data_IF_644768335668
#
_entry.id   IF_644768335668
#
_cell.length_a   1.000
_cell.length_b   1.000
_cell.length_c   1.000
_cell.angle_alpha   90.00
_cell.angle_beta   90.00
_cell.angle_gamma   90.00
#
_symmetry.space_group_name_H-M   'P 1'
#
loop_
_entity.id
_entity.type
_entity.pdbx_description
1 polymer ?
#
# COMPACT_ATOMS: atom_id res chain seq x y z
N UNK A 1 -2.66 -23.50 11.47
CA UNK A 1 -2.27 -22.95 9.71
C UNK A 1 -2.25 -24.43 8.96
N UNK A 2 -3.09 -23.44 7.85
CA UNK A 2 -3.22 -24.94 6.74
C UNK A 2 -2.03 -24.99 5.75
N UNK A 3 -2.33 -26.48 5.38
CA UNK A 3 -1.11 -26.85 4.33
C UNK A 3 -1.34 -26.19 3.00
N UNK A 4 -0.60 -25.07 2.72
CA UNK A 4 -0.29 -24.69 1.23
C UNK A 4 -0.25 -25.39 0.76
N UNK A 5 0.18 -26.60 1.01
CA UNK A 5 0.47 -27.52 -0.47
C UNK A 5 -0.37 -27.96 -1.47
N UNK A 6 -1.25 -27.68 -1.28
CA UNK A 6 -2.75 -28.18 -1.35
C UNK A 6 -3.16 -27.08 -2.82
N UNK A 7 -2.75 -26.00 -2.87
CA UNK A 7 -3.82 -25.41 -3.72
C UNK A 7 -2.63 -25.33 -5.03
N UNK A 8 -3.44 -25.62 -6.51
CA UNK A 8 -2.70 -25.57 -7.64
C UNK A 8 -2.78 -24.16 -8.30
N UNK A 9 -1.49 -23.27 -7.44
CA UNK A 9 -0.98 -22.31 -7.63
C UNK A 9 0.16 -22.36 -8.58
N UNK A 10 0.25 -21.08 -9.88
CA UNK A 10 1.18 -20.90 -10.94
C UNK A 10 2.35 -21.53 -10.17
N UNK A 11 2.81 -21.34 -8.86
CA UNK A 11 4.43 -21.57 -8.53
C UNK A 11 4.49 -22.28 -7.13
N UNK A 12 3.21 -23.26 -7.11
CA UNK A 12 2.99 -24.35 -5.58
C UNK A 12 4.46 -25.15 -5.99
N UNK A 13 4.89 -25.08 -4.49
CA UNK A 13 5.92 -25.73 -4.41
C UNK A 13 7.73 -24.93 -4.59
N UNK A 14 7.07 -23.95 -5.06
CA UNK A 14 8.42 -23.07 -5.30
C UNK A 14 8.53 -22.30 -3.84
N UNK A 15 9.77 -22.58 -3.40
CA UNK A 15 10.52 -21.48 -2.60
C UNK A 15 11.53 -20.35 -3.24
N UNK A 16 11.16 -19.39 -2.28
CA UNK A 16 11.76 -17.97 -2.32
C UNK A 16 12.48 -17.51 -1.48
N UNK A 17 13.98 -17.16 -1.42
CA UNK A 17 14.52 -16.78 -0.18
C UNK A 17 14.47 -15.11 -0.54
N UNK A 18 13.70 -14.31 -0.27
CA UNK A 18 13.85 -12.96 -0.74
C UNK A 18 14.62 -11.98 0.09
N UNK A 19 15.86 -11.60 -0.39
CA UNK A 19 17.05 -10.67 0.24
C UNK A 19 16.82 -9.59 -0.62
N UNK A 20 15.79 -8.86 -1.11
CA UNK A 20 15.66 -7.49 -2.09
C UNK A 20 15.44 -6.09 -0.91
N UNK A 21 15.55 -5.06 -1.48
CA UNK A 21 15.29 -3.84 -0.11
C UNK A 21 14.26 -2.96 -1.19
N UNK A 22 13.45 -2.32 -0.48
CA UNK A 22 12.90 -1.20 -1.02
C UNK A 22 11.63 -1.71 -2.08
N UNK A 23 11.29 -1.89 -2.76
CA UNK A 23 10.12 -1.08 -3.72
C UNK A 23 10.25 -2.08 -4.86
N UNK A 24 11.07 -2.76 -5.77
CA UNK A 24 11.05 -3.05 -7.32
C UNK A 24 11.24 -4.50 -6.87
N UNK A 25 12.24 -5.29 -6.04
CA UNK A 25 12.34 -6.42 -5.90
C UNK A 25 11.06 -6.50 -5.01
N UNK A 26 10.91 -6.28 -4.01
CA UNK A 26 9.79 -6.64 -2.82
C UNK A 26 8.47 -6.98 -3.62
N UNK A 27 7.71 -5.94 -4.44
CA UNK A 27 6.65 -6.13 -5.33
C UNK A 27 6.73 -7.22 -6.32
N UNK A 28 8.10 -7.64 -6.81
CA UNK A 28 8.37 -8.91 -7.59
C UNK A 28 8.00 -9.90 -7.09
N UNK A 29 8.78 -10.21 -5.65
CA UNK A 29 8.56 -11.21 -4.71
C UNK A 29 7.52 -11.39 -4.35
N UNK A 30 6.18 -10.82 -4.01
CA UNK A 30 4.86 -10.41 -3.60
C UNK A 30 4.15 -10.89 -4.28
N UNK A 31 4.25 -10.44 -6.09
CA UNK A 31 3.80 -11.13 -7.40
C UNK A 31 4.33 -12.60 -6.99
N UNK A 32 5.48 -12.96 -6.43
CA UNK A 32 5.33 -14.62 -6.55
C UNK A 32 4.80 -15.61 -5.62
N UNK A 33 4.35 -14.25 -4.13
CA UNK A 33 3.91 -15.16 -3.57
C UNK A 33 2.11 -15.13 -3.45
N UNK A 34 1.74 -14.51 -4.69
CA UNK A 34 0.36 -14.40 -5.07
C UNK A 34 0.20 -15.54 -6.11
N UNK A 35 1.21 -15.71 -6.66
CA UNK A 35 1.60 -16.93 -7.22
C UNK A 35 1.57 -18.34 -7.30
N UNK A 36 1.87 -18.44 -5.52
CA UNK A 36 1.56 -19.51 -4.81
C UNK A 36 2.91 -20.03 -3.94
N UNK A 37 4.33 -19.24 -4.76
CA UNK A 37 5.38 -19.30 -4.27
C UNK A 37 5.46 -19.16 -2.71
N UNK A 38 6.32 -20.36 -2.27
CA UNK A 38 6.67 -20.04 -0.29
C UNK A 38 7.41 -18.97 -0.42
N UNK A 39 7.40 -17.51 -0.19
CA UNK A 39 8.64 -16.19 0.24
C UNK A 39 8.84 -16.16 1.09
N UNK A 40 10.40 -16.35 1.54
CA UNK A 40 10.83 -15.96 2.89
C UNK A 40 11.56 -15.05 3.17
N UNK A 41 11.23 -13.53 3.52
CA UNK A 41 11.70 -12.37 3.45
C UNK A 41 12.86 -12.33 4.57
N UNK A 42 14.42 -12.52 4.12
CA UNK A 42 15.51 -12.27 4.95
C UNK A 42 15.41 -10.71 5.48
N UNK A 43 15.49 -10.59 6.70
CA UNK A 43 15.90 -8.88 7.19
C UNK A 43 16.67 -8.86 7.68
N UNK A 44 17.73 -7.48 7.97
CA UNK A 44 18.32 -6.97 8.92
C UNK A 44 18.35 -7.35 10.51
N UNK A 45 18.67 -8.35 11.50
CA UNK A 45 17.93 -8.15 12.98
C UNK A 45 18.30 -6.99 13.54
N UNK A 46 17.22 -6.51 14.50
CA UNK A 46 17.07 -5.78 14.78
C UNK A 46 16.26 -3.92 14.29
N UNK A 47 16.64 -4.00 13.30
CA UNK A 47 16.47 -2.89 12.22
C UNK A 47 15.30 -2.97 11.28
N UNK A 48 15.12 -4.80 10.55
CA UNK A 48 14.38 -4.75 9.86
C UNK A 48 14.53 -4.39 8.18
N UNK A 49 14.13 -4.47 7.19
CA UNK A 49 13.94 -3.68 5.92
C UNK A 49 14.12 -2.02 5.68
N UNK A 50 14.66 -1.42 5.38
CA UNK A 50 14.89 0.19 5.39
C UNK A 50 13.36 0.58 5.00
N UNK A 51 12.84 0.14 3.94
CA UNK A 51 11.32 0.90 4.06
C UNK A 51 10.41 0.98 5.27
N UNK A 52 10.67 -0.02 6.42
CA UNK A 52 9.97 0.42 7.86
C UNK A 52 10.30 1.46 8.13
N UNK A 53 11.31 2.22 8.32
CA UNK A 53 11.67 3.20 8.59
C UNK A 53 11.17 4.76 8.49
N UNK A 54 9.64 4.56 8.45
CA UNK A 54 9.14 6.17 7.86
C UNK A 54 8.88 6.60 9.36
N UNK A 55 9.27 7.73 9.37
CA UNK A 55 9.13 9.02 10.18
C UNK A 55 7.50 9.53 10.21
N UNK A 56 7.06 9.12 8.96
CA UNK A 56 5.52 9.45 8.62
C UNK A 56 4.76 8.73 9.70
N UNK A 57 3.41 9.29 10.63
CA UNK A 57 2.34 8.64 11.53
C UNK A 57 1.98 7.19 10.63
N UNK A 58 1.66 5.74 11.31
CA UNK A 58 1.10 5.18 10.90
C UNK A 58 -0.57 5.56 10.88
N UNK A 59 -1.29 6.60 10.13
CA UNK A 59 -2.89 6.53 10.10
C UNK A 59 -3.22 5.94 9.04
N UNK A 60 -4.50 5.87 9.10
CA UNK A 60 -5.50 5.13 8.61
C UNK A 60 -5.68 6.22 7.01
N UNK A 61 -5.62 6.07 5.79
CA UNK A 61 -6.17 6.72 4.88
C UNK A 61 -7.18 7.23 5.10
N UNK A 62 -7.21 8.22 4.83
CA UNK A 62 -8.60 9.68 4.64
C UNK A 62 -9.91 8.67 4.29
N UNK A 63 -10.66 8.65 5.14
CA UNK A 63 -11.99 8.83 4.08
C UNK A 63 -12.16 9.42 2.46
N UNK A 64 -13.18 8.75 1.81
CA UNK A 64 -13.23 9.85 0.68
C UNK A 64 -14.06 11.08 1.47
N UNK A 65 -13.32 11.91 0.75
CA UNK A 65 -13.65 13.30 1.29
C UNK A 65 -13.54 13.85 2.13
N UNK A 66 -12.72 13.35 3.39
CA UNK A 66 -12.33 13.53 4.48
C UNK A 66 -11.57 15.18 4.71
N UNK A 67 -10.73 15.06 3.71
CA UNK A 67 -9.92 16.43 3.20
C UNK A 67 -10.36 17.47 2.67
N UNK A 68 -11.60 17.43 2.11
CA UNK A 68 -12.41 18.16 0.63
C UNK A 68 -12.09 19.81 0.84
N UNK A 69 -12.16 19.91 2.10
CA UNK A 69 -11.74 21.34 2.94
C UNK A 69 -10.93 21.66 2.98
N UNK A 70 -9.79 21.32 3.06
CA UNK A 70 -8.35 21.78 2.89
C UNK A 70 -7.82 22.18 1.49
N UNK A 71 -8.31 20.66 0.94
CA UNK A 71 -7.23 20.47 -0.26
C UNK A 71 -8.53 21.95 -1.49
N UNK A 72 -9.66 22.02 -1.35
CA UNK A 72 -10.47 22.96 -2.30
C UNK A 72 -9.82 24.62 -1.69
N UNK A 73 -10.06 24.87 -0.16
CA UNK A 73 -9.98 26.20 0.09
C UNK A 73 -8.32 26.34 0.11
N UNK A 74 -7.51 25.56 0.82
CA UNK A 74 -6.61 25.57 0.92
C UNK A 74 -5.47 25.31 0.22
N UNK A 75 -5.47 24.37 -0.48
CA UNK A 75 -4.47 23.93 -1.66
C UNK A 75 -5.08 24.78 -2.87
N UNK A 76 -5.79 24.28 -3.72
CA UNK A 76 -6.44 24.89 -4.97
C UNK A 76 -7.15 26.39 -4.81
N UNK A 77 -7.44 27.37 -3.42
CA UNK A 77 -7.72 28.34 -3.25
C UNK A 77 -9.43 28.62 -3.86
N UNK A 78 -10.00 27.73 -3.65
CA UNK A 78 -11.36 27.80 -4.50
C UNK A 78 -12.29 28.47 -3.35
N UNK A 79 -13.01 29.58 -3.23
CA UNK A 79 -13.74 30.73 -2.64
C UNK A 79 -14.72 29.27 -2.06
N UNK A 80 -16.01 29.68 -1.07
CA UNK A 80 -16.64 29.30 -0.56
C UNK A 80 -17.77 28.74 -1.74
N UNK A 81 -18.01 30.05 -2.40
CA UNK A 81 -19.25 30.09 -3.54
C UNK A 81 -18.58 28.83 -4.20
N UNK A 82 -17.48 28.82 -5.01
CA UNK A 82 -17.23 27.44 -5.67
C UNK A 82 -17.33 26.11 -4.95
N UNK A 83 -16.85 25.98 -3.97
CA UNK A 83 -17.24 24.90 -3.05
C UNK A 83 -18.57 24.54 -3.22
N UNK A 84 -19.24 25.29 -2.96
CA UNK A 84 -21.01 25.12 -2.63
C UNK A 84 -21.16 25.14 -4.12
N UNK A 85 -21.05 25.48 -5.31
CA UNK A 85 -20.94 25.46 -6.69
C UNK A 85 -21.11 23.98 -7.13
N UNK A 86 -19.65 23.26 -6.88
CA UNK A 86 -19.28 22.19 -6.52
C UNK A 86 -20.13 20.55 -6.12
N UNK A 87 -20.74 20.91 -4.85
CA UNK A 87 -21.55 20.05 -4.00
C UNK A 87 -22.52 20.27 -4.42
N UNK A 88 -23.43 21.58 -5.34
CA UNK A 88 -25.14 21.80 -5.74
C UNK A 88 -24.82 20.49 -7.06
N UNK A 89 -23.47 20.93 -8.02
CA UNK A 89 -23.21 20.28 -9.17
C UNK A 89 -22.92 18.59 -8.42
N UNK A 90 -22.79 18.42 -7.77
CA UNK A 90 -22.54 16.48 -7.18
C UNK A 90 -20.99 16.40 -7.97
N UNK A 91 -20.23 16.80 -7.86
CA UNK A 91 -18.75 16.86 -8.14
C UNK A 91 -18.04 16.48 -7.40
N UNK A 92 -18.41 16.73 -5.97
CA UNK A 92 -17.54 16.18 -4.78
C UNK A 92 -18.67 16.09 -3.54
#
# INVERSE_FOLDING_TARGET
>A
MGDWRKATTALNGVAVIDLTQFESGTVCTETLAWLGANVIKSERPGMGEQGRASSVPVLSAPMLGQNNQEVYAGILGLSANEIERLREAKAI
#
